data_IF_052708229989
#
_entry.id   IF_052708229989
#
_cell.length_a   1.000
_cell.length_b   1.000
_cell.length_c   1.000
_cell.angle_alpha   90.00
_cell.angle_beta   90.00
_cell.angle_gamma   90.00
#
_symmetry.space_group_name_H-M   'P 1'
#
loop_
_entity.id
_entity.type
_entity.pdbx_description
1 polymer ?
#
# COMPACT_ATOMS: atom_id res chain seq x y z
N UNK A 1 -12.86 -25.79 -48.13
CA UNK A 1 -12.01 -24.27 -47.71
C UNK A 1 -12.45 -24.24 -45.99
N UNK A 2 -11.81 -25.02 -45.19
CA UNK A 2 -11.78 -25.38 -43.84
C UNK A 2 -10.65 -25.75 -43.05
N UNK A 3 -9.19 -25.63 -43.61
CA UNK A 3 -8.47 -26.25 -43.11
C UNK A 3 -7.12 -25.67 -42.43
N UNK A 4 -7.47 -24.31 -42.91
CA UNK A 4 -6.89 -23.18 -42.31
C UNK A 4 -6.92 -22.38 -41.06
N UNK A 5 -8.11 -22.69 -40.63
CA UNK A 5 -8.43 -21.93 -39.07
C UNK A 5 -7.97 -22.96 -37.96
N UNK A 6 -7.70 -23.81 -38.07
CA UNK A 6 -7.14 -24.41 -36.35
C UNK A 6 -5.82 -24.74 -36.26
N UNK A 7 -4.84 -24.18 -37.07
CA UNK A 7 -3.48 -23.93 -36.67
C UNK A 7 -3.34 -22.65 -36.04
N UNK A 8 -4.01 -21.63 -35.82
CA UNK A 8 -3.98 -20.60 -34.92
C UNK A 8 -4.35 -20.60 -33.46
N UNK A 9 -5.04 -21.37 -33.32
CA UNK A 9 -6.14 -21.73 -32.09
C UNK A 9 -5.60 -22.21 -30.69
N UNK A 10 -4.12 -23.18 -31.33
CA UNK A 10 -3.32 -23.32 -30.06
C UNK A 10 -2.26 -22.14 -29.31
N UNK A 11 -2.03 -21.21 -30.55
CA UNK A 11 -1.25 -20.23 -30.39
C UNK A 11 -1.90 -18.95 -29.84
N UNK A 12 -2.79 -18.75 -29.73
CA UNK A 12 -3.79 -17.83 -28.96
C UNK A 12 -4.29 -18.27 -27.77
N UNK A 13 -4.50 -19.62 -27.31
CA UNK A 13 -4.85 -20.18 -26.13
C UNK A 13 -3.60 -20.32 -25.24
N UNK A 14 -2.36 -20.10 -25.54
CA UNK A 14 -1.43 -19.86 -25.19
C UNK A 14 -0.72 -19.05 -24.81
N UNK A 15 -1.01 -18.02 -25.80
CA UNK A 15 -0.90 -16.52 -25.82
C UNK A 15 -1.88 -15.64 -24.47
N UNK A 16 -3.02 -16.42 -24.37
CA UNK A 16 -3.90 -15.71 -22.98
C UNK A 16 -3.89 -16.52 -21.97
N UNK A 17 -3.22 -17.96 -22.22
CA UNK A 17 -2.33 -18.29 -20.57
C UNK A 17 -1.23 -17.53 -20.12
N UNK A 18 -0.59 -16.64 -20.97
CA UNK A 18 0.16 -15.75 -20.65
C UNK A 18 0.29 -14.93 -19.98
N UNK A 19 -1.09 -14.22 -19.69
CA UNK A 19 -1.88 -13.42 -19.27
C UNK A 19 -2.51 -13.52 -17.63
N UNK A 20 -2.24 -14.67 -17.38
CA UNK A 20 -2.94 -15.42 -16.03
C UNK A 20 -1.55 -15.45 -15.49
N UNK A 21 -0.31 -15.39 -15.12
CA UNK A 21 0.84 -15.66 -14.24
C UNK A 21 1.18 -13.99 -13.62
N UNK A 22 0.44 -13.38 -13.68
CA UNK A 22 0.41 -12.01 -12.85
C UNK A 22 0.26 -12.50 -11.12
N UNK A 23 0.57 -13.68 -10.20
CA UNK A 23 0.50 -13.63 -9.26
C UNK A 23 1.36 -12.55 -8.40
N UNK A 24 0.50 -11.69 -8.13
CA UNK A 24 0.90 -10.29 -6.88
C UNK A 24 1.58 -10.99 -5.61
N UNK A 25 2.51 -11.86 -5.45
CA UNK A 25 3.20 -12.18 -4.38
C UNK A 25 4.15 -11.36 -4.13
N UNK A 26 3.70 -9.89 -3.24
CA UNK A 26 4.89 -8.57 -2.80
C UNK A 26 4.92 -9.84 -1.37
N UNK A 27 6.11 -9.54 -0.77
CA UNK A 27 6.29 -10.78 0.42
C UNK A 27 5.81 -9.81 1.20
N UNK A 28 5.52 -10.99 2.43
CA UNK A 28 4.64 -10.64 3.62
C UNK A 28 6.10 -9.59 4.39
N UNK A 29 5.57 -8.20 5.14
CA UNK A 29 6.49 -7.64 5.89
C UNK A 29 6.19 -7.81 7.48
N UNK A 30 7.41 -8.26 8.43
CA UNK A 30 7.33 -7.80 9.25
C UNK A 30 7.80 -6.50 10.19
N UNK A 31 7.29 -5.79 11.13
CA UNK A 31 7.80 -4.70 11.29
C UNK A 31 7.94 -4.55 13.06
N UNK A 32 9.37 -4.29 13.36
CA UNK A 32 9.45 -4.57 14.94
C UNK A 32 9.92 -2.93 15.34
N UNK A 33 9.95 -2.78 16.56
CA UNK A 33 10.43 -1.69 17.52
C UNK A 33 11.92 -1.78 17.26
N UNK A 34 12.66 -1.13 16.60
CA UNK A 34 14.08 -1.37 16.39
C UNK A 34 14.99 -0.85 17.48
N UNK A 35 14.54 0.03 18.07
CA UNK A 35 14.98 0.94 19.31
C UNK A 35 14.80 0.90 20.62
N UNK A 36 13.65 0.23 20.90
CA UNK A 36 13.28 -0.05 22.44
C UNK A 36 12.55 0.76 22.57
N UNK A 37 11.95 1.96 21.67
CA UNK A 37 11.28 3.48 22.46
C UNK A 37 9.45 2.78 22.15
N UNK A 38 8.86 1.54 22.11
CA UNK A 38 7.96 1.34 21.52
C UNK A 38 6.91 1.62 20.05
N UNK A 39 8.05 2.67 19.13
CA UNK A 39 7.69 3.04 17.71
C UNK A 39 8.19 1.71 17.12
N UNK A 40 7.43 1.53 16.09
CA UNK A 40 7.58 0.59 14.68
C UNK A 40 7.21 1.81 13.48
N UNK A 41 8.61 1.70 12.82
CA UNK A 41 8.36 2.44 12.00
C UNK A 41 8.83 1.13 10.58
N UNK A 42 8.07 1.90 9.17
CA UNK A 42 8.21 1.46 7.77
C UNK A 42 8.89 2.53 7.29
N UNK A 43 10.05 2.43 7.23
CA UNK A 43 10.18 3.43 6.34
C UNK A 43 10.86 3.30 5.06
N UNK A 44 11.24 4.58 4.20
CA UNK A 44 10.96 4.32 2.71
C UNK A 44 11.83 3.29 1.58
N UNK A 45 11.39 3.31 1.24
CA UNK A 45 11.84 1.72 0.17
C UNK A 45 10.99 1.77 -1.19
N UNK A 46 11.42 2.28 -2.37
CA UNK A 46 10.96 2.27 -3.68
C UNK A 46 10.68 1.23 -4.21
N UNK A 47 10.57 0.15 -3.70
CA UNK A 47 9.26 -1.19 -3.62
C UNK A 47 8.73 -1.37 -2.78
N UNK A 48 8.45 -1.26 -1.91
CA UNK A 48 7.21 -1.26 -0.61
C UNK A 48 6.36 -0.12 -0.27
N UNK A 49 6.89 1.33 -0.18
CA UNK A 49 6.58 2.38 0.17
C UNK A 49 6.33 3.81 -1.34
N UNK A 50 7.18 3.13 -2.20
CA UNK A 50 7.75 4.36 -2.84
C UNK A 50 8.60 5.44 -1.91
N UNK A 51 7.76 6.43 -1.77
CA UNK A 51 8.80 7.59 -1.30
C UNK A 51 8.25 7.95 0.28
N UNK A 52 6.88 6.74 0.78
CA UNK A 52 6.23 7.40 2.34
C UNK A 52 7.12 6.56 3.17
N UNK A 53 7.07 7.05 3.91
CA UNK A 53 7.22 6.30 5.75
C UNK A 53 6.29 6.81 6.70
N UNK A 54 6.02 5.05 7.39
CA UNK A 54 5.10 5.69 8.39
C UNK A 54 5.42 4.81 9.44
N UNK A 55 4.89 5.78 10.63
CA UNK A 55 4.89 5.34 11.61
C UNK A 55 3.70 5.01 12.91
N UNK A 56 3.86 3.94 13.65
CA UNK A 56 3.15 3.25 14.66
C UNK A 56 3.70 3.83 15.31
N UNK A 57 2.96 5.07 16.84
CA UNK A 57 3.55 5.47 17.61
C UNK A 57 2.15 4.91 19.30
N UNK A 58 2.84 4.23 19.30
CA UNK A 58 1.68 3.89 20.89
C UNK A 58 1.74 4.85 22.02
N UNK A 59 0.83 5.60 22.83
CA UNK A 59 0.81 6.27 23.96
C UNK A 59 1.26 7.47 24.08
N UNK A 60 0.74 8.25 22.61
CA UNK A 60 0.26 9.72 22.69
C UNK A 60 -0.87 10.10 23.46
N UNK A 61 -0.78 11.71 24.01
CA UNK A 61 -1.77 12.38 24.48
C UNK A 61 -2.96 11.88 24.45
N UNK A 62 -3.25 11.73 23.07
CA UNK A 62 -4.51 10.99 22.38
C UNK A 62 -4.52 9.22 22.46
N UNK A 63 -3.82 8.75 22.83
CA UNK A 63 -3.73 7.26 22.59
C UNK A 63 -3.17 6.74 21.94
N UNK A 64 -3.40 6.48 20.72
CA UNK A 64 -2.08 5.82 19.40
C UNK A 64 -2.10 6.79 18.63
N UNK A 65 -0.98 7.02 17.66
CA UNK A 65 -1.31 7.49 16.33
C UNK A 65 -0.41 6.61 14.92
N UNK A 66 -1.12 6.89 13.99
CA UNK A 66 -0.09 6.49 12.65
C UNK A 66 -0.17 7.63 12.28
N UNK A 67 1.36 7.66 12.22
CA UNK A 67 1.86 9.20 11.70
C UNK A 67 2.76 8.98 9.85
N UNK A 68 2.30 9.79 8.87
CA UNK A 68 2.40 9.41 7.67
C UNK A 68 3.23 10.93 6.96
N UNK A 69 4.68 10.38 6.18
CA UNK A 69 5.25 11.13 5.96
C UNK A 69 5.65 10.92 4.38
N UNK A 70 5.71 11.72 3.48
CA UNK A 70 5.32 12.15 2.29
C UNK A 70 6.87 12.43 1.45
N UNK A 71 7.45 11.73 1.53
CA UNK A 71 8.68 12.74 0.84
C UNK A 71 8.10 13.56 -0.74
N UNK A 72 9.52 14.42 -1.42
CA UNK A 72 9.26 15.39 -2.12
C UNK A 72 8.74 14.48 -3.61
N UNK A 73 8.93 13.10 -3.72
CA UNK A 73 8.64 12.58 -4.84
C UNK A 73 7.03 13.10 -5.73
N UNK A 74 6.30 12.64 -5.14
CA UNK A 74 4.94 12.72 -5.42
C UNK A 74 4.09 13.13 -4.62
N UNK A 75 2.87 13.37 -4.77
CA UNK A 75 1.43 13.29 -4.25
C UNK A 75 0.96 11.83 -4.16
N UNK A 76 0.46 11.65 -3.25
CA UNK A 76 0.15 9.77 -2.55
C UNK A 76 -1.04 9.78 -2.16
N UNK A 77 -2.05 8.80 -2.13
CA UNK A 77 -3.28 8.37 -1.41
C UNK A 77 -2.66 7.10 -0.47
N UNK A 78 -3.04 6.77 0.81
CA UNK A 78 -2.95 5.75 1.33
C UNK A 78 -3.76 5.00 2.15
N UNK A 79 -4.15 3.90 2.21
CA UNK A 79 -4.79 2.81 3.02
C UNK A 79 -4.02 1.90 3.96
N UNK A 80 -4.51 1.84 5.22
CA UNK A 80 -4.30 0.78 6.15
C UNK A 80 -5.09 0.25 6.31
N UNK A 81 -5.47 -1.59 6.67
CA UNK A 81 -6.67 -1.66 6.22
C UNK A 81 -6.52 -3.48 7.15
N UNK A 82 -7.26 -4.28 7.25
CA UNK A 82 -6.93 -5.42 8.67
C UNK A 82 -7.28 -6.35 7.41
N UNK A 83 -6.16 -7.09 7.24
CA UNK A 83 -6.23 -7.71 5.82
C UNK A 83 -7.20 -9.26 5.88
N UNK A 84 -7.41 -9.77 7.09
CA UNK A 84 -8.91 -10.63 6.72
C UNK A 84 -10.20 -9.93 6.64
N UNK A 85 -9.83 -8.43 7.25
CA UNK A 85 -11.18 -7.59 7.12
C UNK A 85 -11.21 -6.57 6.42
N UNK A 86 -11.57 -6.10 5.26
CA UNK A 86 -10.95 -4.77 4.54
C UNK A 86 -12.10 -3.57 4.99
N UNK A 87 -13.13 -4.19 5.37
CA UNK A 87 -14.06 -3.08 6.09
C UNK A 87 -13.29 -2.39 7.38
N UNK A 88 -12.25 -2.86 8.17
CA UNK A 88 -11.96 -2.54 8.95
C UNK A 88 -10.64 -1.28 8.57
N UNK A 89 -10.61 -0.38 9.06
CA UNK A 89 -10.18 0.48 8.35
C UNK A 89 -9.01 1.42 9.78
N UNK A 90 -7.47 1.33 9.66
CA UNK A 90 -6.54 2.01 10.76
C UNK A 90 -6.34 3.34 10.25
N UNK A 91 -6.20 3.07 9.16
CA UNK A 91 -5.82 4.57 8.41
C UNK A 91 -6.02 4.78 7.23
N UNK A 92 -6.79 5.84 6.99
CA UNK A 92 -6.90 6.13 5.19
C UNK A 92 -6.76 7.52 5.17
N UNK A 93 -5.99 7.97 4.01
CA UNK A 93 -6.01 9.37 3.33
C UNK A 93 -5.99 9.47 2.01
N UNK A 94 -6.95 9.91 1.49
CA UNK A 94 -6.88 9.93 -0.34
C UNK A 94 -5.55 10.54 -1.06
N UNK A 95 -5.57 11.80 -0.28
CA UNK A 95 -4.22 12.76 -0.62
C UNK A 95 -3.40 13.43 -0.12
N UNK A 96 -2.62 12.83 0.41
CA UNK A 96 -1.48 13.42 0.97
C UNK A 96 -0.19 14.42 0.16
N UNK A 97 0.09 15.92 0.09
CA UNK A 97 0.42 16.02 -0.85
C UNK A 97 2.32 15.83 -0.72
N UNK A 98 2.96 16.16 -1.80
CA UNK A 98 4.25 15.67 -2.02
C UNK A 98 4.70 17.12 -0.30
N UNK A 99 5.67 16.14 0.51
CA UNK A 99 6.32 17.28 1.41
C UNK A 99 5.31 17.31 2.54
N UNK A 100 4.27 16.98 2.37
CA UNK A 100 3.10 16.78 3.21
C UNK A 100 3.19 15.59 4.30
N UNK A 101 2.95 15.75 5.50
CA UNK A 101 2.93 14.87 6.58
C UNK A 101 1.40 15.13 7.42
N UNK A 102 1.03 13.37 7.40
CA UNK A 102 -0.38 13.64 8.13
C UNK A 102 -0.38 12.80 9.48
N UNK A 103 -1.27 12.86 10.49
CA UNK A 103 -1.10 12.37 11.80
C UNK A 103 -2.40 12.14 11.88
N UNK A 104 -3.18 10.48 12.12
CA UNK A 104 -3.90 10.18 12.64
C UNK A 104 -3.97 9.82 14.43
N UNK A 105 -4.14 10.75 15.02
CA UNK A 105 -4.75 10.18 16.88
C UNK A 105 -5.95 9.31 17.08
N UNK A 106 -6.02 8.96 18.05
CA UNK A 106 -6.80 8.37 18.70
C UNK A 106 -7.26 6.77 18.02
N UNK A 107 -6.30 7.08 17.50
CA UNK A 107 -6.61 5.49 16.44
C UNK A 107 -5.95 4.20 17.44
N UNK A 108 -6.06 2.98 16.80
CA UNK A 108 -5.77 1.63 17.54
C UNK A 108 -4.73 0.89 16.71
N UNK A 109 -3.39 0.58 17.18
CA UNK A 109 -2.96 0.81 16.55
C UNK A 109 -3.02 -1.29 16.22
N UNK A 110 -2.62 -1.79 15.47
CA UNK A 110 -3.47 -3.35 15.24
C UNK A 110 -1.85 -3.91 15.40
N UNK A 111 -1.60 -4.15 16.50
CA UNK A 111 -0.75 -5.12 17.29
C UNK A 111 -1.34 -6.85 16.79
N UNK A 112 -0.29 -7.49 16.52
CA UNK A 112 -0.45 -8.66 16.82
C UNK A 112 -1.23 -8.96 15.45
N UNK A 113 -1.27 -8.05 14.31
CA UNK A 113 -2.66 -8.25 13.58
C UNK A 113 -1.54 -8.20 11.95
N UNK A 114 -2.40 -8.84 11.00
CA UNK A 114 -1.76 -8.57 9.63
C UNK A 114 -2.46 -7.44 8.93
N UNK A 115 -2.60 -6.48 8.73
CA UNK A 115 -3.16 -5.40 7.85
C UNK A 115 -2.20 -5.72 6.00
N UNK A 116 -3.00 -4.75 5.58
CA UNK A 116 -2.76 -4.12 4.12
C UNK A 116 -2.51 -2.99 3.93
N UNK A 117 -1.27 -2.70 3.70
CA UNK A 117 -0.95 -1.44 3.40
C UNK A 117 -1.09 -0.85 2.09
N UNK A 118 -1.84 -0.23 1.45
CA UNK A 118 -1.91 0.29 -0.12
C UNK A 118 -1.55 1.81 0.01
N UNK A 119 -0.61 1.74 -0.97
CA UNK A 119 -0.20 3.11 -1.23
C UNK A 119 -0.39 3.39 -3.00
N UNK A 120 -1.00 4.19 -3.45
CA UNK A 120 -0.90 4.85 -4.73
C UNK A 120 -0.16 6.09 -5.13
N UNK A 121 0.43 6.28 -5.64
CA UNK A 121 1.15 7.41 -6.62
C UNK A 121 0.39 8.18 -7.54
N UNK A 122 0.00 9.39 -7.41
CA UNK A 122 -0.72 9.93 -8.36
C UNK A 122 0.27 10.52 -9.35
N UNK A 123 0.03 10.10 -10.81
CA UNK A 123 0.33 11.09 -12.03
C UNK A 123 0.63 12.35 -11.90
N UNK A 124 1.88 13.25 -11.99
CA UNK A 124 2.43 13.95 -12.07
C UNK A 124 1.40 15.09 -13.65
N UNK A 125 0.92 15.88 -13.15
CA UNK A 125 -0.25 17.26 -14.06
C UNK A 125 -1.89 16.71 -13.92
N UNK A 126 -1.87 16.11 -12.86
CA UNK A 126 -3.61 16.06 -12.52
C UNK A 126 -4.19 17.39 -12.97
N UNK A 127 -5.00 17.61 -13.23
CA UNK A 127 -6.22 18.69 -13.07
C UNK A 127 -6.99 19.54 -11.55
N UNK A 128 -6.31 20.49 -11.56
CA UNK A 128 -7.21 21.38 -10.18
C UNK A 128 -8.42 20.32 -9.93
N UNK A 129 -9.64 20.28 -10.76
CA UNK A 129 -10.63 19.27 -10.30
C UNK A 129 -10.37 17.79 -10.33
N UNK A 130 -9.83 17.52 -10.74
CA UNK A 130 -9.35 15.87 -10.55
C UNK A 130 -8.99 15.98 -9.18
N UNK A 131 -7.94 16.44 -9.30
CA UNK A 131 -7.50 16.53 -7.52
C UNK A 131 -8.12 16.72 -6.28
N UNK A 132 -9.61 17.61 -6.90
CA UNK A 132 -9.98 18.27 -5.78
C UNK A 132 -11.31 16.51 -5.51
N UNK A 133 -11.54 16.32 -6.81
CA UNK A 133 -12.43 15.31 -6.72
C UNK A 133 -11.76 13.81 -5.81
N UNK A 134 -10.41 13.71 -5.94
CA UNK A 134 -9.59 12.86 -5.16
C UNK A 134 -9.79 12.87 -3.20
N UNK A 135 -9.63 14.31 -3.20
CA UNK A 135 -9.29 14.77 -2.09
C UNK A 135 -11.12 14.13 -1.25
N UNK A 136 -12.09 14.30 -2.00
CA UNK A 136 -13.46 14.01 -1.58
C UNK A 136 -13.69 12.35 -1.47
N UNK A 137 -12.95 11.83 -1.67
CA UNK A 137 -13.52 10.75 -1.90
C UNK A 137 -12.96 9.79 -0.25
N UNK A 138 -12.37 10.55 0.43
CA UNK A 138 -12.77 10.17 1.74
C UNK A 138 -11.98 8.75 1.88
N UNK A 139 -12.30 7.60 2.91
CA UNK A 139 -12.16 6.48 2.93
C UNK A 139 -12.30 5.38 2.29
N UNK A 140 -12.83 5.27 1.24
CA UNK A 140 -12.75 4.39 0.01
C UNK A 140 -12.63 4.98 -1.05
N UNK A 141 -11.20 5.81 -1.00
CA UNK A 141 -11.06 6.31 -2.28
C UNK A 141 -10.45 5.20 -3.08
N UNK A 142 -9.54 4.39 -2.68
CA UNK A 142 -9.41 3.40 -3.65
C UNK A 142 -9.78 2.85 -4.59
N UNK A 143 -11.29 2.67 -3.92
CA UNK A 143 -12.58 1.60 -4.95
C UNK A 143 -12.51 2.84 -6.21
N UNK A 144 -12.49 4.35 -6.12
CA UNK A 144 -13.23 5.34 -6.73
C UNK A 144 -12.00 5.86 -7.69
N UNK A 145 -10.58 5.09 -7.62
CA UNK A 145 -9.77 5.81 -8.52
C UNK A 145 -9.59 5.29 -9.87
N UNK A 146 -9.22 6.06 -11.03
CA UNK A 146 -9.26 5.52 -12.32
C UNK A 146 -7.79 5.02 -12.57
N UNK A 147 -7.44 4.46 -13.97
CA UNK A 147 -6.19 4.39 -14.04
C UNK A 147 -5.59 5.78 -14.71
N UNK A 148 -6.08 6.58 -15.20
CA UNK A 148 -5.64 7.88 -15.53
C UNK A 148 -5.42 8.34 -15.01
N UNK A 149 -5.53 8.56 -13.36
CA UNK A 149 -4.76 9.69 -11.78
C UNK A 149 -3.52 8.05 -11.49
N UNK A 150 -3.66 7.72 -11.65
CA UNK A 150 -2.65 6.73 -11.06
C UNK A 150 -1.37 6.72 -12.01
N UNK A 151 -0.21 6.67 -11.38
CA UNK A 151 1.21 6.30 -11.87
C UNK A 151 1.62 5.56 -11.40
N UNK A 152 1.47 4.81 -10.09
CA UNK A 152 1.91 3.33 -9.57
C UNK A 152 0.90 3.23 -8.20
N UNK A 153 0.99 2.02 -8.26
CA UNK A 153 0.18 1.34 -6.60
C UNK A 153 1.38 -0.37 -6.11
N UNK A 154 1.80 0.61 -4.77
CA UNK A 154 2.28 -0.32 -3.85
C UNK A 154 0.99 -1.04 -2.52
N UNK A 155 0.86 -2.00 -2.98
CA UNK A 155 0.37 -3.31 -1.76
C UNK A 155 1.03 -4.27 -1.13
N UNK A 156 1.21 -4.20 0.07
CA UNK A 156 2.05 -5.10 0.99
C UNK A 156 1.36 -5.71 2.07
N UNK A 157 0.85 -6.69 2.46
CA UNK A 157 0.75 -7.33 3.56
C UNK A 157 1.98 -6.98 4.98
N UNK A 158 1.64 -6.11 5.72
CA UNK A 158 2.35 -5.50 6.99
C UNK A 158 1.99 -6.45 8.08
N UNK A 159 2.26 -6.94 9.27
CA UNK A 159 2.61 -7.47 10.48
C UNK A 159 3.23 -6.81 11.83
N UNK A 160 2.28 -6.28 12.41
CA UNK A 160 3.24 -5.36 13.46
C UNK A 160 3.03 -6.41 14.96
N UNK A 161 4.66 -6.73 14.90
CA UNK A 161 4.55 -7.79 16.74
C UNK A 161 4.67 -6.93 17.81
N UNK A 162 4.10 -7.37 18.84
CA UNK A 162 4.10 -6.37 20.11
C UNK A 162 5.30 -6.72 21.11
N UNK A 163 5.94 -7.81 20.34
CA UNK A 163 6.84 -8.23 20.98
C UNK A 163 8.30 -7.59 20.65
N UNK A 164 9.11 -6.99 21.00
CA UNK A 164 10.36 -6.73 20.51
C UNK A 164 11.21 -8.04 20.06
N UNK A 165 11.76 -7.93 19.26
CA UNK A 165 11.83 -9.36 18.57
C UNK A 165 12.08 -9.12 16.99
N UNK A 166 13.07 -9.05 16.58
CA UNK A 166 13.41 -8.70 14.97
C UNK A 166 13.21 -10.21 14.22
N UNK A 167 11.82 -9.97 14.09
CA UNK A 167 11.93 -11.13 12.88
C UNK A 167 12.30 -10.45 10.93
N UNK A 168 13.08 -10.90 10.79
CA UNK A 168 13.78 -10.60 9.33
C UNK A 168 13.04 -11.58 8.15
N UNK A 169 12.34 -11.00 8.10
CA UNK A 169 11.99 -11.58 6.78
C UNK A 169 12.83 -12.36 5.45
N UNK A 170 12.56 -13.60 5.16
CA UNK A 170 13.87 -14.23 4.27
C UNK A 170 13.35 -13.98 3.17
N UNK A 171 14.66 -13.37 2.42
CA UNK A 171 14.24 -13.15 0.72
C UNK A 171 13.94 -13.98 -0.01
N UNK A 172 13.04 -14.22 -1.21
CA UNK A 172 12.68 -15.06 -1.69
C UNK A 172 13.54 -15.10 -2.95
N UNK A 173 14.02 -15.92 -3.29
CA UNK A 173 15.45 -16.20 -4.54
C UNK A 173 13.96 -17.33 -5.26
N UNK A 174 14.02 -16.07 -6.19
CA UNK A 174 13.09 -15.98 -8.04
C UNK A 174 14.45 -16.50 -8.89
N UNK A 175 13.63 -18.19 -8.88
CA UNK A 175 14.65 -18.91 -9.71
C UNK A 175 14.22 -18.83 -11.21
#
# INVERSE_FOLDING_TARGET
MLKKLSRFTPVLVALMMLFTISCDDSPPLTLVDSDGNGVVHLGPDPNIMGNTEIFFIPGTIQGSAIWVINGPGANVGLDIRDRSNSSFIYFADSYIKKEENVAQTGTQIPWNRWMRVRLVVYKSGLSGTIVQFINFLGLDFFSSLEDYMIEQVYINDVYLSSTSGVYKTEPIRIK
#
